data_IF_892053843628
#
_entry.id   IF_892053843628
#
_cell.length_a   1.000
_cell.length_b   1.000
_cell.length_c   1.000
_cell.angle_alpha   90.00
_cell.angle_beta   90.00
_cell.angle_gamma   90.00
#
_symmetry.space_group_name_H-M   'P 1'
#
loop_
_entity.id
_entity.type
_entity.pdbx_description
1 polymer ?
#
# COMPACT_ATOMS: atom_id res chain seq x y z
N UNK A 1 23.18 -3.16 -24.49
CA UNK A 1 22.30 -4.39 -23.94
C UNK A 1 21.17 -4.01 -24.29
N UNK A 2 19.97 -4.48 -24.56
CA UNK A 2 18.38 -4.37 -24.13
C UNK A 2 18.52 -4.76 -22.85
N UNK A 3 18.34 -3.55 -21.61
CA UNK A 3 17.32 -3.40 -20.74
C UNK A 3 15.84 -4.35 -20.57
N UNK A 4 16.08 -5.60 -20.07
CA UNK A 4 14.44 -6.15 -19.53
C UNK A 4 14.01 -5.55 -18.92
N UNK A 5 12.79 -4.77 -19.39
CA UNK A 5 11.88 -3.56 -18.26
C UNK A 5 11.22 -4.80 -17.45
N UNK A 6 11.95 -4.75 -16.16
CA UNK A 6 11.02 -5.83 -15.29
C UNK A 6 9.42 -5.31 -14.86
N UNK A 7 8.62 -5.10 -15.07
CA UNK A 7 7.11 -4.99 -15.05
C UNK A 7 6.78 -5.63 -13.40
N UNK A 8 6.68 -5.14 -12.46
CA UNK A 8 6.16 -5.86 -10.96
C UNK A 8 5.04 -5.92 -10.93
N UNK A 9 4.42 -6.67 -11.67
CA UNK A 9 2.95 -6.87 -11.96
C UNK A 9 3.05 -8.63 -11.26
N UNK A 10 1.60 -8.83 -11.08
CA UNK A 10 1.02 -9.90 -10.16
C UNK A 10 1.52 -11.12 -10.24
N UNK A 11 2.06 -11.36 -11.76
CA UNK A 11 2.74 -12.95 -11.86
C UNK A 11 4.09 -13.05 -11.63
N UNK A 12 4.80 -11.78 -11.72
CA UNK A 12 6.24 -11.61 -11.21
C UNK A 12 5.84 -11.28 -9.73
N UNK A 13 5.18 -10.61 -8.83
CA UNK A 13 5.05 -11.00 -7.52
C UNK A 13 4.97 -12.45 -7.08
N UNK A 14 3.99 -12.84 -7.90
CA UNK A 14 3.58 -14.44 -6.94
C UNK A 14 4.70 -15.32 -7.63
N UNK A 15 5.76 -15.11 -8.48
CA UNK A 15 6.95 -15.48 -8.97
C UNK A 15 7.86 -15.44 -7.61
N UNK A 16 8.07 -14.35 -7.56
CA UNK A 16 8.90 -13.54 -6.08
C UNK A 16 8.79 -14.33 -4.62
N UNK A 17 7.68 -14.47 -3.95
CA UNK A 17 6.97 -15.41 -2.97
C UNK A 17 6.78 -16.71 -3.16
N UNK A 18 7.54 -17.30 -4.33
CA UNK A 18 7.26 -18.64 -4.79
C UNK A 18 9.30 -19.05 -4.40
N UNK A 19 10.04 -18.14 -4.79
CA UNK A 19 11.01 -18.28 -4.57
C UNK A 19 11.46 -18.49 -3.53
N UNK A 20 10.70 -17.72 -2.46
CA UNK A 20 11.32 -17.46 -0.98
C UNK A 20 10.19 -18.52 0.19
N UNK A 21 9.63 -19.04 -0.23
CA UNK A 21 8.76 -19.73 0.66
C UNK A 21 7.44 -19.15 1.41
N UNK A 22 7.08 -17.88 0.77
CA UNK A 22 6.57 -16.67 1.52
C UNK A 22 4.80 -16.70 1.05
N UNK A 23 4.10 -17.00 1.98
CA UNK A 23 2.34 -17.11 1.62
C UNK A 23 1.88 -15.92 0.37
N UNK A 24 1.55 -16.27 -0.73
CA UNK A 24 0.76 -15.79 -1.54
C UNK A 24 0.39 -14.29 -1.42
N UNK A 25 -0.66 -14.09 -0.04
CA UNK A 25 -1.12 -13.15 0.22
C UNK A 25 -0.24 -12.92 1.54
N UNK A 26 -0.47 -11.61 2.04
CA UNK A 26 0.10 -10.88 3.20
C UNK A 26 -1.14 -11.44 4.62
N UNK A 27 -0.54 -12.27 5.38
CA UNK A 27 -1.59 -12.36 6.74
C UNK A 27 -2.19 -11.39 7.60
N UNK A 28 -1.40 -9.70 7.56
CA UNK A 28 -1.63 -9.12 7.76
C UNK A 28 -2.18 -7.84 7.08
N UNK A 29 -2.64 -7.97 5.66
CA UNK A 29 -3.73 -7.12 5.05
C UNK A 29 -5.03 -6.53 5.66
N UNK A 30 -5.10 -5.92 6.45
CA UNK A 30 -5.97 -5.34 6.90
C UNK A 30 -6.08 -3.89 7.69
N UNK A 31 -6.50 -3.27 7.45
CA UNK A 31 -6.46 -1.92 7.93
C UNK A 31 -6.17 -1.76 10.08
N UNK A 32 -6.75 -2.93 10.42
CA UNK A 32 -6.10 -3.11 11.83
C UNK A 32 -4.98 -3.61 12.40
N UNK A 33 -4.32 -4.42 11.20
CA UNK A 33 -3.65 -5.10 11.45
C UNK A 33 -1.93 -4.83 10.64
N UNK A 34 -2.24 -3.94 9.99
CA UNK A 34 -0.99 -3.16 9.35
C UNK A 34 -0.93 -2.02 8.78
N UNK A 35 -0.01 -1.09 9.67
CA UNK A 35 -0.28 0.37 9.10
C UNK A 35 0.09 1.10 8.28
N UNK A 36 0.83 0.02 6.93
CA UNK A 36 0.82 0.16 5.73
C UNK A 36 -0.07 -0.29 5.10
N UNK A 37 -0.66 -0.91 5.06
CA UNK A 37 -2.30 -1.32 4.48
C UNK A 37 -3.33 -0.43 5.06
N UNK A 38 -3.45 0.42 6.22
CA UNK A 38 -4.21 1.35 6.09
C UNK A 38 -3.98 2.47 6.00
N UNK A 39 -2.41 3.08 5.54
CA UNK A 39 -2.26 4.19 5.20
C UNK A 39 -1.94 4.37 3.31
N UNK A 40 -2.19 3.16 3.11
CA UNK A 40 -1.98 2.73 1.52
C UNK A 40 -3.65 2.76 1.44
N UNK A 41 -4.28 2.66 1.68
CA UNK A 41 -5.81 1.84 1.59
C UNK A 41 -6.82 3.84 1.97
N UNK A 42 -6.00 4.35 2.67
CA UNK A 42 -6.36 5.79 3.35
C UNK A 42 -5.88 6.99 1.51
N UNK A 43 -4.67 6.77 1.17
CA UNK A 43 -4.34 7.85 0.44
C UNK A 43 -5.01 6.98 -1.15
N UNK A 44 -5.01 5.81 -1.55
CA UNK A 44 -5.62 5.32 -2.43
C UNK A 44 -7.16 5.94 -2.60
N UNK A 45 -8.20 6.63 -1.86
CA UNK A 45 -8.83 7.71 -2.26
C UNK A 45 -9.01 9.03 -2.01
N UNK A 46 -7.42 9.30 -2.41
CA UNK A 46 -7.05 10.97 -3.25
C UNK A 46 -6.98 10.13 -4.21
N UNK A 47 -6.42 9.20 -4.78
CA UNK A 47 -6.29 8.35 -6.41
C UNK A 47 -7.91 8.16 -7.11
N UNK A 48 -8.85 8.16 -6.43
CA UNK A 48 -9.71 7.96 -7.19
C UNK A 48 -10.65 6.63 -6.76
N UNK A 49 -10.31 6.23 -5.89
CA UNK A 49 -10.46 4.51 -5.13
C UNK A 49 -11.80 5.21 -3.91
N UNK A 50 -12.72 3.99 -3.40
CA UNK A 50 -13.61 4.25 -2.41
C UNK A 50 -13.07 4.56 -1.22
N UNK A 51 -12.86 5.72 -0.64
CA UNK A 51 -12.61 6.13 0.84
C UNK A 51 -12.69 5.53 1.44
N UNK A 52 -12.23 5.16 2.66
CA UNK A 52 -12.76 4.77 4.18
C UNK A 52 -13.59 5.95 4.75
N UNK A 53 -14.14 6.05 5.59
CA UNK A 53 -15.55 7.00 5.71
C UNK A 53 -14.85 7.58 6.91
N UNK A 54 -14.94 8.98 6.98
CA UNK A 54 -13.67 10.06 7.70
C UNK A 54 -13.93 9.71 9.50
N UNK A 55 -15.20 9.32 9.76
CA UNK A 55 -14.84 8.64 11.93
C UNK A 55 -14.49 7.72 11.68
N UNK A 56 -14.27 6.92 10.59
CA UNK A 56 -13.20 5.44 10.36
C UNK A 56 -11.61 5.32 10.67
N UNK A 57 -11.84 6.30 9.69
CA UNK A 57 -10.26 6.83 8.96
C UNK A 57 -9.73 7.46 10.30
N UNK A 58 -10.50 8.65 10.73
CA UNK A 58 -9.93 9.30 11.80
C UNK A 58 -9.56 8.23 13.44
N UNK A 59 -10.56 7.07 13.32
CA UNK A 59 -10.67 6.51 14.04
C UNK A 59 -8.92 5.43 14.51
N UNK A 60 -9.00 4.86 12.93
CA UNK A 60 -8.05 4.18 12.92
C UNK A 60 -6.14 5.18 12.88
N UNK A 61 -6.75 5.77 12.47
CA UNK A 61 -5.24 6.95 12.71
C UNK A 61 -4.84 7.48 13.88
N UNK A 62 -5.86 7.50 15.03
CA UNK A 62 -5.75 7.66 16.18
C UNK A 62 -5.03 6.14 17.28
N UNK A 63 -5.77 4.96 16.30
CA UNK A 63 -5.39 4.05 16.68
C UNK A 63 -3.47 3.65 16.81
N UNK A 64 -3.41 3.84 15.31
CA UNK A 64 -2.27 3.35 14.79
C UNK A 64 -0.97 4.46 15.63
N UNK A 65 -1.16 5.65 15.70
CA UNK A 65 -0.19 6.65 16.05
C UNK A 65 0.19 6.58 17.48
N UNK A 66 -0.80 5.58 18.20
CA UNK A 66 -0.23 5.16 19.18
C UNK A 66 0.71 4.18 19.32
N UNK A 67 0.71 3.12 18.09
CA UNK A 67 1.30 1.75 17.97
C UNK A 67 3.00 2.07 17.53
N UNK A 68 3.44 0.76 18.10
CA UNK A 68 5.27 1.18 18.10
C UNK A 68 5.25 1.05 16.84
N UNK A 69 4.69 0.67 15.69
CA UNK A 69 4.98 -0.16 14.21
C UNK A 69 4.18 0.86 13.35
N UNK A 70 4.12 2.47 14.22
CA UNK A 70 3.73 3.36 13.07
C UNK A 70 4.77 4.54 12.49
N UNK A 71 4.89 4.31 11.47
CA UNK A 71 6.58 5.06 10.62
C UNK A 71 6.71 6.32 11.87
N UNK A 72 7.98 6.51 11.91
CA UNK A 72 9.07 7.49 13.00
C UNK A 72 9.47 8.28 12.06
N UNK A 73 9.34 8.16 11.00
CA UNK A 73 10.10 9.18 9.89
C UNK A 73 9.31 9.24 8.02
N UNK A 74 9.01 10.21 8.02
CA UNK A 74 8.71 10.28 6.75
C UNK A 74 8.74 9.27 5.40
N UNK A 75 10.22 9.01 5.40
CA UNK A 75 10.68 8.29 4.22
C UNK A 75 10.03 6.82 4.65
N UNK A 76 9.41 6.06 5.93
CA UNK A 76 9.03 5.02 6.72
C UNK A 76 7.35 4.86 6.03
N UNK A 77 6.58 6.47 5.42
CA UNK A 77 5.73 6.88 5.33
C UNK A 77 5.23 6.44 4.19
N UNK A 78 3.76 5.89 3.91
CA UNK A 78 3.34 5.39 2.62
C UNK A 78 3.04 6.93 2.28
N UNK A 79 2.91 6.99 0.47
CA UNK A 79 3.49 8.71 0.19
C UNK A 79 3.03 8.06 -1.73
N UNK A 80 1.91 9.53 -2.14
CA UNK A 80 1.74 9.58 -3.42
C UNK A 80 2.34 10.60 -3.76
N UNK A 81 3.09 10.99 -4.85
CA UNK A 81 3.22 12.32 -5.33
C UNK A 81 3.10 12.23 -7.37
N UNK A 82 2.89 13.54 -7.22
CA UNK A 82 2.41 13.94 -8.63
C UNK A 82 2.00 15.31 -8.82
N UNK A 83 1.83 16.26 -10.25
CA UNK A 83 0.80 16.83 -9.98
C UNK A 83 -0.82 16.48 -9.65
N UNK A 84 -1.33 17.26 -9.26
CA UNK A 84 -2.49 17.26 -8.22
C UNK A 84 -3.41 17.20 -8.99
N UNK A 85 -3.40 16.79 -10.54
CA UNK A 85 -4.31 15.94 -11.28
C UNK A 85 -3.56 14.63 -12.01
N UNK A 86 -2.63 14.59 -11.79
CA UNK A 86 -1.69 13.06 -12.15
C UNK A 86 -0.79 12.50 -10.89
N UNK A 87 -1.53 11.87 -10.26
CA UNK A 87 -0.67 11.09 -9.15
C UNK A 87 -0.52 9.96 -9.71
N UNK A 88 1.10 9.87 -10.06
CA UNK A 88 2.00 8.83 -10.84
C UNK A 88 2.70 8.04 -9.80
N UNK A 89 3.32 8.72 -9.12
CA UNK A 89 4.55 7.88 -7.98
C UNK A 89 4.11 7.46 -6.68
N UNK A 90 4.18 6.04 -6.30
CA UNK A 90 3.30 5.58 -5.07
C UNK A 90 4.32 5.17 -4.79
N UNK A 91 4.80 5.26 -3.05
CA UNK A 91 5.90 4.97 -2.90
C UNK A 91 5.42 4.33 -1.29
N UNK A 92 6.04 3.47 -0.82
CA UNK A 92 5.84 2.75 0.36
C UNK A 92 4.84 2.16 0.36
N UNK A 93 3.98 1.69 -0.69
CA UNK A 93 2.59 0.97 -0.81
C UNK A 93 2.15 -0.45 -0.44
N UNK A 94 1.46 -0.52 0.19
CA UNK A 94 0.98 -2.41 0.43
C UNK A 94 0.29 -2.50 -1.08
N UNK A 95 1.09 -4.12 -1.33
CA UNK A 95 1.24 -4.63 -2.56
C UNK A 95 0.04 -5.15 -2.06
N UNK A 96 -0.95 -5.27 -1.42
CA UNK A 96 -1.75 -6.29 -1.48
C UNK A 96 -3.06 -5.11 -1.61
N UNK A 97 -3.26 -3.71 -1.05
CA UNK A 97 -3.84 -2.70 -1.73
C UNK A 97 -3.95 -2.62 -3.29
N UNK A 98 -2.76 -2.67 -3.66
CA UNK A 98 -2.64 -2.13 -5.24
C UNK A 98 -3.37 -3.48 -5.93
N UNK A 99 -3.33 -4.51 -6.01
CA UNK A 99 -3.33 -5.68 -6.31
C UNK A 99 -5.26 -5.77 -5.99
N UNK A 100 -6.06 -5.53 -4.99
CA UNK A 100 -7.06 -5.70 -4.77
C UNK A 100 -7.98 -4.79 -5.49
N UNK A 101 -7.50 -3.36 -5.54
CA UNK A 101 -7.83 -2.08 -6.06
C UNK A 101 -7.41 -1.87 -7.49
N UNK A 102 -6.38 -1.66 -7.71
CA UNK A 102 -5.91 -1.34 -9.21
C UNK A 102 -6.06 -2.62 -10.18
N UNK A 103 -5.68 -3.35 -10.02
CA UNK A 103 -5.95 -4.81 -10.93
C UNK A 103 -7.10 -5.48 -10.69
N UNK A 104 -7.77 -5.28 -10.21
CA UNK A 104 -9.02 -6.05 -10.16
C UNK A 104 -9.74 -5.21 -10.81
#
# INVERSE_FOLDING_TARGET
MKKSIIVPDLDWYKKKNSEGSLPLRCPFASVESCPRYYQSLSLMGEAGATKIEASEDKRLLKFWKKNGLWPKTGEQETSVSGPADQVNHFSNFCPEVTFCYIYG
#
